data_IF_270510978395
#
_entry.id   IF_270510978395
#
_cell.length_a   1.000
_cell.length_b   1.000
_cell.length_c   1.000
_cell.angle_alpha   90.00
_cell.angle_beta   90.00
_cell.angle_gamma   90.00
#
_symmetry.space_group_name_H-M   'P 1'
#
loop_
_entity.id
_entity.type
_entity.pdbx_description
1 polymer ?
#
# COMPACT_ATOMS: atom_id res chain seq x y z
N UNK A 1 32.71 -13.98 58.62
CA UNK A 1 31.59 -13.80 58.51
C UNK A 1 31.18 -11.69 58.18
N UNK A 2 29.79 -11.76 57.81
CA UNK A 2 28.94 -12.45 57.41
C UNK A 2 28.62 -11.89 56.29
N UNK A 3 27.35 -12.51 55.75
CA UNK A 3 27.06 -12.28 53.94
C UNK A 3 26.04 -10.94 53.96
N UNK A 4 26.42 -10.54 52.90
CA UNK A 4 24.78 -9.51 52.72
C UNK A 4 24.42 -10.46 50.90
N UNK A 5 23.10 -10.71 50.66
CA UNK A 5 22.56 -11.21 49.60
C UNK A 5 21.68 -10.29 48.81
N UNK A 6 21.99 -9.66 47.87
CA UNK A 6 21.20 -8.56 46.84
C UNK A 6 20.73 -9.37 45.25
N UNK A 7 19.80 -9.73 45.59
CA UNK A 7 19.83 -10.51 44.36
C UNK A 7 18.56 -9.90 42.97
N UNK A 8 18.96 -8.93 42.16
CA UNK A 8 18.39 -8.29 40.76
C UNK A 8 18.18 -9.38 40.17
N UNK A 9 16.92 -9.92 39.54
CA UNK A 9 16.92 -10.57 37.88
C UNK A 9 16.90 -9.73 37.07
N UNK A 10 17.19 -8.69 37.38
CA UNK A 10 16.94 -7.32 35.65
C UNK A 10 18.74 -7.44 35.59
N UNK A 11 19.20 -7.44 36.33
CA UNK A 11 20.88 -7.57 35.89
C UNK A 11 21.52 -8.95 35.55
N UNK A 12 20.62 -10.07 35.89
CA UNK A 12 21.33 -11.69 35.34
C UNK A 12 20.66 -11.39 33.73
N UNK A 13 19.34 -10.97 33.42
CA UNK A 13 18.61 -10.67 32.36
C UNK A 13 19.93 -9.90 31.24
N UNK A 14 20.03 -8.57 31.67
CA UNK A 14 21.23 -8.29 30.71
C UNK A 14 22.42 -9.08 30.80
N UNK A 15 22.68 -9.41 31.53
CA UNK A 15 23.61 -10.09 31.15
C UNK A 15 23.87 -11.18 30.40
N UNK A 16 22.81 -12.30 30.37
CA UNK A 16 22.51 -13.11 29.56
C UNK A 16 22.21 -12.39 28.13
N UNK A 17 21.79 -11.31 27.47
CA UNK A 17 21.57 -10.91 26.46
C UNK A 17 22.70 -10.09 26.27
N UNK A 18 23.35 -10.32 26.44
CA UNK A 18 25.10 -9.11 26.69
C UNK A 18 26.21 -10.76 26.18
N UNK A 19 25.53 -11.75 26.63
CA UNK A 19 25.92 -12.76 26.72
C UNK A 19 25.55 -13.66 25.06
N UNK A 20 24.47 -13.71 24.88
CA UNK A 20 23.95 -14.01 23.36
C UNK A 20 24.42 -13.24 22.01
N UNK A 21 24.22 -11.99 22.08
CA UNK A 21 24.88 -11.32 21.31
C UNK A 21 26.28 -11.43 21.30
N UNK A 22 27.06 -11.51 21.69
CA UNK A 22 28.42 -11.61 22.01
C UNK A 22 29.05 -13.06 21.15
N UNK A 23 27.97 -13.99 21.26
CA UNK A 23 28.09 -15.56 20.78
C UNK A 23 27.61 -15.22 19.19
N UNK A 24 26.34 -14.66 18.82
CA UNK A 24 26.02 -14.48 17.56
C UNK A 24 26.60 -13.44 16.35
N UNK A 25 27.48 -12.78 16.99
CA UNK A 25 28.37 -11.90 15.91
C UNK A 25 29.85 -12.78 15.86
N UNK A 26 29.85 -14.15 16.38
CA UNK A 26 30.76 -14.82 15.93
C UNK A 26 30.97 -15.85 14.66
N UNK A 27 29.48 -16.13 14.31
CA UNK A 27 28.94 -17.38 13.45
C UNK A 27 28.51 -16.23 11.75
N UNK A 28 28.68 -14.75 11.93
CA UNK A 28 28.21 -13.98 10.84
C UNK A 28 30.14 -13.72 9.89
N UNK A 29 30.22 -14.58 8.86
CA UNK A 29 31.34 -14.95 8.25
C UNK A 29 31.59 -13.33 7.13
N UNK A 30 31.23 -12.03 7.92
CA UNK A 30 31.38 -11.29 6.66
C UNK A 30 32.50 -10.19 7.14
N UNK A 31 33.07 -9.78 5.81
CA UNK A 31 34.40 -9.39 5.21
C UNK A 31 34.60 -7.43 5.52
N UNK A 32 34.15 -7.06 6.65
CA UNK A 32 34.05 -5.71 6.53
C UNK A 32 34.33 -5.44 8.14
N UNK A 33 34.77 -4.40 9.03
CA UNK A 33 34.66 -4.21 10.47
C UNK A 33 33.64 -3.28 10.72
N UNK A 34 32.42 -3.19 11.42
CA UNK A 34 31.71 -2.55 11.93
C UNK A 34 31.99 -2.62 13.53
N UNK A 35 31.82 -1.19 13.99
CA UNK A 35 32.08 -1.16 15.57
C UNK A 35 30.69 -0.90 15.72
N UNK A 36 29.95 -1.65 16.72
CA UNK A 36 28.62 -1.53 17.28
C UNK A 36 28.89 -1.08 18.52
N UNK A 37 28.42 0.32 18.83
CA UNK A 37 28.31 0.48 20.74
C UNK A 37 26.55 0.56 20.94
N UNK A 38 26.92 -0.10 22.29
CA UNK A 38 25.41 -0.52 22.93
C UNK A 38 25.59 0.08 24.00
N UNK A 39 24.64 1.05 24.29
CA UNK A 39 24.57 1.75 25.77
C UNK A 39 23.00 1.59 26.03
N UNK A 40 22.99 1.42 27.26
CA UNK A 40 21.33 1.51 27.82
C UNK A 40 21.52 3.10 28.94
N UNK A 41 20.12 3.09 28.81
CA UNK A 41 19.80 4.29 29.93
C UNK A 41 19.03 3.41 31.02
N UNK A 42 18.65 4.04 32.26
CA UNK A 42 17.84 3.76 33.47
C UNK A 42 17.53 4.39 33.44
N UNK A 43 16.05 5.13 33.48
CA UNK A 43 15.49 6.18 34.95
C UNK A 43 14.79 5.77 35.63
N UNK A 44 15.56 6.67 37.28
CA UNK A 44 15.28 6.21 38.28
C UNK A 44 13.27 6.03 38.87
N UNK A 45 12.70 6.21 38.34
CA UNK A 45 11.10 5.74 38.17
C UNK A 45 10.79 4.32 36.80
N UNK A 46 10.28 3.55 37.66
CA UNK A 46 9.65 2.10 37.43
C UNK A 46 9.39 1.45 36.21
N UNK A 47 9.55 2.34 34.83
CA UNK A 47 8.87 2.18 33.44
C UNK A 47 9.87 2.20 32.53
N UNK A 48 9.61 0.97 31.53
CA UNK A 48 10.64 1.02 30.35
C UNK A 48 12.19 1.32 30.21
N UNK A 49 12.67 0.19 29.54
CA UNK A 49 14.58 0.67 29.02
C UNK A 49 14.07 0.17 27.84
N UNK A 50 14.87 1.62 26.99
CA UNK A 50 14.46 1.69 25.58
C UNK A 50 16.10 1.55 24.84
N UNK A 51 16.33 0.43 24.21
CA UNK A 51 17.63 0.11 24.02
C UNK A 51 18.15 0.44 22.23
N UNK A 52 18.64 1.64 22.48
CA UNK A 52 18.91 2.58 21.25
C UNK A 52 20.31 1.65 20.26
N UNK A 53 20.03 1.24 18.88
CA UNK A 53 21.52 0.56 17.88
C UNK A 53 21.13 1.95 17.49
N UNK A 54 22.53 2.90 17.50
CA UNK A 54 23.24 4.43 16.77
C UNK A 54 24.23 3.37 15.71
N UNK A 55 23.79 3.02 14.33
CA UNK A 55 25.19 2.73 13.52
C UNK A 55 25.52 3.96 12.43
N UNK A 56 26.98 4.00 12.68
CA UNK A 56 27.17 5.00 11.95
C UNK A 56 27.94 4.68 10.72
N UNK A 57 27.99 4.86 9.44
CA UNK A 57 28.39 4.81 8.48
C UNK A 57 29.86 5.22 7.94
N UNK A 58 30.84 4.49 8.42
CA UNK A 58 32.32 5.67 8.36
C UNK A 58 33.29 5.99 7.07
N UNK A 59 32.54 7.24 6.05
CA UNK A 59 32.92 6.88 4.55
C UNK A 59 34.36 7.23 4.82
N UNK A 60 35.22 6.28 4.25
CA UNK A 60 36.32 6.56 4.14
C UNK A 60 36.89 7.47 2.88
N UNK A 61 37.57 9.04 3.26
CA UNK A 61 37.93 9.78 2.08
C UNK A 61 39.42 9.11 2.33
N UNK A 62 40.16 8.64 1.00
CA UNK A 62 41.81 8.31 0.66
C UNK A 62 42.49 9.22 0.46
N UNK A 63 43.13 10.22 0.97
CA UNK A 63 44.21 11.29 1.11
C UNK A 63 45.31 11.47 1.94
N UNK A 64 46.38 10.75 1.99
CA UNK A 64 47.87 10.73 2.51
C UNK A 64 47.64 11.46 3.82
N UNK A 65 48.26 10.52 4.10
CA UNK A 65 48.13 10.36 6.02
C UNK A 65 49.02 11.66 7.19
N UNK A 66 48.56 12.15 7.73
CA UNK A 66 49.50 12.58 8.98
C UNK A 66 48.55 12.19 10.42
N UNK A 67 48.94 11.96 11.58
CA UNK A 67 48.15 11.83 12.46
C UNK A 67 47.64 13.19 13.54
N UNK A 68 46.54 12.91 13.51
CA UNK A 68 45.92 14.12 14.80
C UNK A 68 46.08 13.85 16.40
N UNK A 69 46.51 14.36 16.87
CA UNK A 69 46.75 14.31 18.25
C UNK A 69 45.11 15.07 18.72
N UNK A 70 44.54 14.54 20.01
CA UNK A 70 43.55 15.14 20.62
C UNK A 70 43.39 16.69 20.94
N UNK A 71 42.62 17.84 21.03
CA UNK A 71 42.57 18.82 21.54
C UNK A 71 41.49 18.76 22.54
N UNK A 72 41.13 19.15 23.53
CA UNK A 72 40.18 19.52 24.62
C UNK A 72 39.32 20.61 24.50
N UNK A 73 38.43 20.73 24.97
CA UNK A 73 37.31 21.48 25.14
C UNK A 73 36.11 22.13 23.88
N UNK A 74 35.30 22.64 24.28
CA UNK A 74 34.72 23.06 25.90
C UNK A 74 32.73 22.39 25.65
N UNK A 75 31.88 22.05 26.60
CA UNK A 75 30.10 22.36 26.31
C UNK A 75 29.76 23.65 25.95
N UNK A 76 28.97 23.90 25.40
CA UNK A 76 28.24 25.09 25.00
C UNK A 76 27.07 24.69 25.90
N UNK A 77 26.66 25.57 26.98
CA UNK A 77 25.56 25.61 27.95
C UNK A 77 24.22 26.60 27.52
N UNK A 78 23.23 25.43 28.01
CA UNK A 78 21.96 25.86 27.49
C UNK A 78 21.22 25.76 28.77
N UNK A 79 20.83 26.56 29.88
CA UNK A 79 19.88 26.21 30.92
C UNK A 79 18.60 26.54 30.94
N UNK A 80 17.75 25.62 31.15
CA UNK A 80 16.39 25.85 31.65
C UNK A 80 16.18 25.25 33.11
N UNK A 81 15.23 25.84 33.68
CA UNK A 81 15.40 25.80 35.01
C UNK A 81 14.19 24.70 35.12
N UNK A 82 14.50 23.91 36.58
CA UNK A 82 13.20 22.97 36.87
C UNK A 82 14.45 21.38 37.02
N UNK A 83 14.61 20.85 38.19
CA UNK A 83 14.56 19.41 39.18
C UNK A 83 15.72 18.24 38.47
N UNK A 84 16.59 18.46 39.30
CA UNK A 84 17.80 16.93 39.11
C UNK A 84 17.47 16.37 38.32
N UNK A 85 18.69 15.95 37.41
CA UNK A 85 19.14 14.86 36.63
C UNK A 85 20.72 14.36 37.01
N UNK A 86 20.74 13.08 37.37
CA UNK A 86 22.01 12.39 37.98
C UNK A 86 22.93 12.50 37.13
N UNK A 87 24.55 12.24 37.25
CA UNK A 87 25.71 12.30 36.74
C UNK A 87 25.60 11.08 36.27
N UNK A 88 25.73 10.69 34.77
CA UNK A 88 25.97 9.20 33.86
C UNK A 88 27.48 9.13 34.11
N UNK A 89 28.22 7.98 34.54
CA UNK A 89 29.56 7.82 34.76
C UNK A 89 29.33 6.15 33.52
N UNK A 90 30.21 6.69 32.32
CA UNK A 90 30.25 5.50 31.33
C UNK A 90 31.96 4.83 31.68
N UNK A 91 31.30 3.00 31.60
CA UNK A 91 32.58 2.62 31.52
C UNK A 91 33.07 2.18 29.68
N UNK A 92 34.99 2.07 29.54
CA UNK A 92 34.93 1.58 28.51
C UNK A 92 35.90 0.66 28.23
N UNK A 93 35.11 -0.48 27.49
CA UNK A 93 35.69 -1.36 27.24
C UNK A 93 36.65 -1.22 25.54
N UNK A 94 37.98 -1.71 25.91
CA UNK A 94 38.21 -1.84 24.21
C UNK A 94 38.88 -3.67 24.33
N UNK A 95 38.28 -4.28 23.32
CA UNK A 95 39.32 -5.55 22.63
C UNK A 95 40.43 -5.12 21.51
N UNK A 96 41.79 -5.63 21.56
CA UNK A 96 42.51 -5.76 20.58
C UNK A 96 42.61 -7.45 20.06
N UNK A 97 42.20 -7.17 18.61
CA UNK A 97 42.79 -8.72 18.20
C UNK A 97 43.90 -8.01 17.02
N UNK A 98 44.74 -8.69 17.43
CA UNK A 98 46.33 -8.87 16.40
C UNK A 98 46.14 -10.01 15.53
N UNK A 99 46.26 -10.16 14.18
CA UNK A 99 46.71 -11.47 13.60
C UNK A 99 48.41 -10.73 12.76
N UNK A 100 48.78 -11.93 12.31
CA UNK A 100 50.27 -11.93 12.02
C UNK A 100 50.29 -11.80 10.41
N UNK A 101 51.72 -11.26 9.71
CA UNK A 101 51.81 -11.63 8.29
C UNK A 101 52.44 -12.41 7.87
N UNK A 102 52.39 -12.99 6.98
CA UNK A 102 53.34 -13.93 5.98
C UNK A 102 52.67 -14.09 4.81
N UNK A 103 54.01 -13.71 3.83
CA UNK A 103 54.32 -13.62 2.27
C UNK A 103 55.25 -13.99 2.15
N UNK A 104 55.55 -14.11 0.39
CA UNK A 104 55.07 -14.16 -1.07
C UNK A 104 55.46 -15.87 -1.36
N UNK A 105 55.40 -15.66 -3.00
CA UNK A 105 55.51 -15.08 -4.33
C UNK A 105 54.72 -16.06 -4.68
N UNK A 106 54.34 -15.67 -6.28
CA UNK A 106 54.69 -14.71 -7.38
C UNK A 106 54.86 -15.04 -8.98
N UNK A 107 53.88 -13.83 -9.99
CA UNK A 107 55.15 -13.85 -11.23
C UNK A 107 53.74 -12.65 -11.79
N UNK A 108 54.56 -12.13 -12.55
CA UNK A 108 54.00 -11.19 -13.61
C UNK A 108 54.99 -11.06 -14.65
N UNK A 109 54.92 -10.36 -15.93
CA UNK A 109 54.04 -9.72 -16.35
C UNK A 109 53.48 -9.38 -17.76
N UNK A 110 53.20 -8.64 -18.29
CA UNK A 110 52.95 -7.85 -19.48
C UNK A 110 51.43 -7.50 -20.06
N UNK A 111 51.52 -5.75 -20.35
CA UNK A 111 52.53 -5.33 -20.86
C UNK A 111 51.19 -3.18 -21.63
N UNK A 112 52.40 -2.93 -21.72
CA UNK A 112 51.44 -1.13 -22.16
C UNK A 112 52.43 -0.25 -23.10
N UNK A 113 51.91 0.26 -24.13
CA UNK A 113 50.90 1.43 -23.69
C UNK A 113 50.44 2.01 -25.40
N UNK A 114 49.68 3.29 -25.62
CA UNK A 114 49.42 4.29 -25.43
C UNK A 114 48.42 5.52 -26.00
N UNK A 115 48.35 6.47 -26.22
CA UNK A 115 47.57 7.76 -26.21
C UNK A 115 47.07 7.59 -27.61
N UNK A 116 45.71 8.68 -27.84
CA UNK A 116 45.41 9.66 -28.21
C UNK A 116 44.52 10.74 -27.51
N UNK A 117 45.24 11.93 -27.62
CA UNK A 117 44.54 13.13 -26.35
C UNK A 117 42.67 13.92 -27.66
N UNK A 118 42.36 14.02 -26.78
CA UNK A 118 40.71 14.90 -27.23
C UNK A 118 39.85 15.66 -25.89
N UNK A 119 40.24 17.15 -26.51
CA UNK A 119 40.18 18.12 -25.02
C UNK A 119 38.64 18.30 -24.82
N UNK A 120 38.13 19.02 -23.85
CA UNK A 120 36.90 19.54 -23.50
C UNK A 120 37.22 20.53 -22.60
N UNK A 121 37.27 21.68 -22.69
CA UNK A 121 36.81 22.66 -21.25
C UNK A 121 36.04 22.68 -20.51
N UNK A 122 36.02 23.34 -19.58
CA UNK A 122 35.48 23.89 -18.04
C UNK A 122 34.50 24.77 -18.21
N UNK A 123 33.39 24.25 -17.56
CA UNK A 123 32.37 25.58 -16.78
C UNK A 123 32.39 25.45 -15.43
N UNK A 124 32.36 26.08 -14.40
CA UNK A 124 31.86 25.75 -13.12
C UNK A 124 30.95 26.67 -12.84
N UNK A 125 29.84 26.21 -12.27
CA UNK A 125 29.09 27.22 -11.24
C UNK A 125 28.12 26.71 -10.41
N UNK A 126 28.66 27.50 -9.44
CA UNK A 126 27.99 26.99 -7.62
C UNK A 126 27.08 28.19 -7.56
N UNK A 127 25.58 27.64 -6.51
CA UNK A 127 24.88 29.19 -6.00
C UNK A 127 24.57 28.23 -5.06
N UNK A 128 25.39 28.83 -3.62
CA UNK A 128 24.81 29.17 -2.66
C UNK A 128 23.24 29.73 -2.20
N UNK A 129 22.50 29.34 -1.47
CA UNK A 129 21.33 30.47 -0.70
C UNK A 129 21.32 29.99 0.29
N UNK A 130 21.70 31.35 1.13
CA UNK A 130 21.00 31.47 2.51
C UNK A 130 19.63 31.54 2.61
N UNK A 131 19.24 31.30 3.82
CA UNK A 131 17.66 31.36 4.23
C UNK A 131 18.37 31.89 5.56
N UNK A 132 17.55 33.21 6.15
CA UNK A 132 17.55 33.82 7.14
C UNK A 132 16.31 33.57 8.44
N UNK A 133 16.35 33.92 9.62
CA UNK A 133 15.70 33.60 10.76
C UNK A 133 15.42 35.12 11.14
N UNK A 134 13.93 35.99 11.27
CA UNK A 134 13.81 36.30 12.32
C UNK A 134 11.68 36.20 12.62
N UNK A 135 11.71 36.39 14.23
CA UNK A 135 10.29 36.50 14.03
C UNK A 135 10.01 37.53 14.82
N UNK A 136 8.91 37.88 15.42
CA UNK A 136 8.61 38.80 16.09
C UNK A 136 7.23 38.85 17.09
N UNK A 137 7.36 39.47 18.11
CA UNK A 137 6.01 38.77 19.01
C UNK A 137 4.80 39.59 18.65
N UNK A 138 3.76 39.30 19.81
CA UNK A 138 2.54 39.69 19.84
C UNK A 138 2.08 41.12 20.67
N UNK A 139 1.57 42.09 20.25
CA UNK A 139 0.59 43.00 21.09
C UNK A 139 -0.62 43.69 20.82
N UNK A 140 -1.25 44.26 21.90
CA UNK A 140 -2.97 44.20 21.49
C UNK A 140 -3.40 45.65 20.96
N UNK A 141 -5.01 45.47 20.60
CA UNK A 141 -6.01 46.37 20.02
C UNK A 141 -6.24 47.28 21.49
N UNK A 142 -6.26 48.93 21.49
CA UNK A 142 -7.97 48.92 21.26
C UNK A 142 -8.08 50.83 20.62
N UNK A 143 -9.37 50.74 19.83
CA UNK A 143 -10.25 52.01 19.69
C UNK A 143 -9.92 53.52 19.92
N UNK A 144 -10.25 53.98 18.74
CA UNK A 144 -11.21 55.23 18.90
C UNK A 144 -11.35 56.17 17.30
N UNK A 145 -11.83 56.77 16.85
CA UNK A 145 -13.34 57.46 16.80
C UNK A 145 -13.51 58.81 16.43
N UNK A 146 -14.81 59.00 15.35
CA UNK A 146 -15.08 60.27 14.93
C UNK A 146 -14.47 60.74 13.37
N UNK A 147 -15.06 61.90 13.16
CA UNK A 147 -14.86 62.73 11.70
C UNK A 147 -15.76 62.45 10.23
N UNK A 148 -16.53 63.14 10.25
CA UNK A 148 -16.87 63.18 8.68
C UNK A 148 -16.51 64.12 7.94
N UNK A 149 -16.17 64.01 6.52
CA UNK A 149 -16.16 64.94 5.61
C UNK A 149 -16.94 65.89 5.45
N UNK A 150 -16.82 67.63 5.09
CA UNK A 150 -17.03 68.44 4.31
C UNK A 150 -17.17 68.51 3.28
N UNK A 151 -17.74 69.38 2.10
CA UNK A 151 -17.40 69.59 0.80
C UNK A 151 -16.64 70.77 0.05
N UNK A 152 -15.96 71.23 -0.70
CA UNK A 152 -16.52 71.48 -1.53
C UNK A 152 -15.50 71.57 -2.86
N UNK A 153 -16.49 71.37 -3.83
CA UNK A 153 -15.64 71.41 -5.47
C UNK A 153 -14.71 72.49 -6.11
N UNK A 154 -13.99 72.20 -7.15
CA UNK A 154 -14.59 72.15 -8.54
C UNK A 154 -14.00 71.64 -9.52
N UNK A 155 -14.96 71.03 -10.28
CA UNK A 155 -14.34 70.90 -12.10
C UNK A 155 -13.51 71.04 -12.80
N UNK A 156 -12.82 69.80 -13.89
CA UNK A 156 -12.12 70.20 -14.92
C UNK A 156 -12.69 69.72 -15.96
N UNK A 157 -12.47 69.50 -17.41
CA UNK A 157 -13.29 69.00 -18.61
C UNK A 157 -12.98 68.28 -19.19
N UNK A 158 -13.88 67.38 -19.87
CA UNK A 158 -13.14 65.87 -20.87
C UNK A 158 -13.10 65.62 -21.97
N UNK A 159 -12.19 65.01 -22.22
CA UNK A 159 -11.32 64.00 -22.97
C UNK A 159 -10.96 62.43 -23.49
N UNK A 160 -11.42 61.87 -24.49
CA UNK A 160 -10.94 60.61 -24.90
C UNK A 160 -10.99 59.79 -24.55
N UNK A 161 -11.52 58.67 -25.52
CA UNK A 161 -12.09 57.26 -25.22
C UNK A 161 -10.56 56.73 -25.32
N UNK A 162 -10.10 54.95 -24.29
CA UNK A 162 -9.77 54.68 -24.37
C UNK A 162 -10.23 53.18 -25.06
N UNK A 163 -9.46 52.17 -26.12
CA UNK A 163 -9.42 51.19 -27.05
C UNK A 163 -10.44 49.52 -26.84
N UNK A 164 -11.03 49.38 -27.32
CA UNK A 164 -11.46 48.14 -27.26
C UNK A 164 -10.49 47.13 -27.46
N UNK A 165 -9.77 46.32 -26.90
CA UNK A 165 -9.17 44.88 -26.91
C UNK A 165 -10.55 44.01 -27.77
N UNK A 166 -9.99 43.65 -29.15
CA UNK A 166 -10.95 42.60 -29.91
C UNK A 166 -10.95 41.15 -29.04
N UNK A 167 -12.59 41.29 -28.86
CA UNK A 167 -12.92 39.43 -28.58
C UNK A 167 -12.23 38.09 -29.82
N UNK A 168 -11.69 37.68 -29.23
CA UNK A 168 -10.85 36.23 -29.57
C UNK A 168 -12.15 35.26 -29.96
N UNK A 169 -12.67 35.12 -30.93
CA UNK A 169 -13.50 33.91 -31.71
C UNK A 169 -13.22 32.76 -31.17
N UNK A 170 -13.97 31.65 -30.78
CA UNK A 170 -13.70 30.33 -30.76
C UNK A 170 -12.95 29.54 -31.95
N UNK A 171 -11.72 30.02 -32.45
CA UNK A 171 -10.83 29.09 -32.34
C UNK A 171 -10.99 27.55 -32.46
N UNK A 172 -11.49 26.87 -33.14
CA UNK A 172 -11.13 25.21 -33.18
C UNK A 172 -10.04 24.65 -32.54
N UNK A 173 -9.54 24.84 -32.09
CA UNK A 173 -7.67 24.16 -31.83
C UNK A 173 -8.37 23.07 -31.14
N UNK A 174 -8.10 21.97 -31.76
CA UNK A 174 -8.26 20.63 -31.00
C UNK A 174 -7.20 20.23 -30.55
N UNK A 175 -7.22 21.19 -29.30
CA UNK A 175 -6.15 20.70 -28.39
C UNK A 175 -6.37 19.18 -27.76
N UNK A 176 -5.12 18.46 -27.92
CA UNK A 176 -4.88 17.26 -27.38
C UNK A 176 -4.56 17.22 -25.81
N UNK A 177 -5.69 17.90 -24.93
CA UNK A 177 -5.46 17.91 -23.84
C UNK A 177 -6.21 16.73 -22.81
N UNK A 178 -5.17 15.77 -22.99
CA UNK A 178 -5.13 14.49 -22.21
C UNK A 178 -5.67 14.16 -20.63
N UNK A 179 -6.67 14.94 -20.58
CA UNK A 179 -7.87 14.82 -19.23
C UNK A 179 -8.41 12.99 -19.50
N UNK A 180 -8.07 12.31 -18.74
CA UNK A 180 -7.98 10.76 -19.42
C UNK A 180 -9.44 10.75 -18.73
N UNK A 181 -10.60 11.05 -18.77
CA UNK A 181 -11.94 10.62 -18.55
C UNK A 181 -12.23 9.17 -18.47
N UNK A 182 -12.66 8.56 -17.70
CA UNK A 182 -13.18 6.74 -17.81
C UNK A 182 -14.28 7.23 -18.43
N UNK A 183 -14.11 6.30 -19.96
CA UNK A 183 -15.60 6.18 -20.86
C UNK A 183 -16.60 5.72 -20.60
N UNK A 184 -17.34 5.73 -19.35
CA UNK A 184 -18.68 5.35 -18.82
C UNK A 184 -19.58 4.00 -19.12
N UNK A 185 -19.65 5.01 -20.89
CA UNK A 185 -20.77 4.35 -21.97
C UNK A 185 -19.80 3.20 -22.09
N UNK A 186 -18.84 2.82 -22.45
CA UNK A 186 -18.15 1.61 -22.40
C UNK A 186 -18.30 0.83 -21.42
N UNK A 187 -18.39 1.14 -20.05
CA UNK A 187 -18.30 0.40 -19.20
C UNK A 187 -19.72 -0.23 -18.63
N UNK A 188 -20.92 1.17 -18.95
CA UNK A 188 -22.29 0.27 -19.12
C UNK A 188 -22.72 -0.48 -19.51
N UNK A 189 -21.94 -0.23 -20.77
CA UNK A 189 -21.92 -1.40 -21.99
C UNK A 189 -21.17 -3.02 -22.06
N UNK A 190 -20.58 -2.94 -21.00
CA UNK A 190 -19.47 -3.88 -20.24
C UNK A 190 -20.50 -4.89 -19.55
N UNK A 191 -21.04 -3.97 -18.82
CA UNK A 191 -21.76 -4.80 -17.44
C UNK A 191 -23.29 -4.76 -17.49
N UNK A 192 -24.03 -4.57 -19.24
CA UNK A 192 -24.89 -3.92 -19.59
C UNK A 192 -25.72 -3.32 -18.74
N UNK A 193 -25.57 -1.94 -18.19
CA UNK A 193 -26.91 -1.17 -17.22
C UNK A 193 -27.06 -0.35 -18.17
N UNK A 194 -28.20 -0.30 -17.75
CA UNK A 194 -29.56 0.28 -18.52
C UNK A 194 -30.58 1.73 -17.42
N UNK A 195 -30.18 1.24 -15.96
CA UNK A 195 -30.74 2.82 -15.15
C UNK A 195 -29.99 3.77 -15.36
N UNK A 196 -30.67 4.53 -14.53
CA UNK A 196 -30.46 5.90 -13.66
C UNK A 196 -29.05 6.15 -13.35
N UNK A 197 -28.36 7.26 -13.72
CA UNK A 197 -27.13 7.70 -13.44
C UNK A 197 -26.56 8.60 -12.25
N UNK A 198 -27.86 9.10 -11.73
CA UNK A 198 -28.18 9.96 -10.36
C UNK A 198 -26.95 9.39 -9.07
N UNK A 199 -26.31 10.04 -8.35
CA UNK A 199 -25.68 9.37 -7.13
C UNK A 199 -26.67 8.97 -5.95
N UNK A 200 -27.49 8.03 -6.24
CA UNK A 200 -28.67 7.18 -5.12
C UNK A 200 -27.86 6.01 -4.57
N UNK A 201 -28.83 5.79 -3.63
CA UNK A 201 -28.53 4.62 -3.28
C UNK A 201 -28.73 2.77 -4.19
N UNK A 202 -30.00 3.65 -4.91
CA UNK A 202 -30.58 2.57 -5.69
C UNK A 202 -29.61 2.23 -7.35
N UNK A 203 -29.02 3.34 -7.44
CA UNK A 203 -28.03 2.91 -8.56
C UNK A 203 -26.97 2.51 -7.51
N UNK A 204 -26.23 2.50 -6.61
CA UNK A 204 -25.04 2.04 -6.13
C UNK A 204 -25.11 0.47 -5.99
N UNK A 205 -26.87 0.21 -5.26
CA UNK A 205 -26.88 -0.95 -5.48
C UNK A 205 -26.97 -2.02 -6.54
N UNK A 206 -28.01 -1.52 -8.02
CA UNK A 206 -27.70 -1.66 -9.56
C UNK A 206 -26.26 -1.78 -9.95
N UNK A 207 -25.57 -1.01 -9.63
CA UNK A 207 -24.38 -0.62 -10.18
C UNK A 207 -23.27 -2.07 -9.49
N UNK A 208 -23.33 -2.50 -8.34
CA UNK A 208 -23.00 -3.38 -7.89
C UNK A 208 -23.19 -4.67 -8.36
N UNK A 209 -24.43 -5.12 -8.01
CA UNK A 209 -25.03 -5.91 -8.74
C UNK A 209 -24.94 -6.51 -10.10
N UNK A 210 -24.83 -5.85 -11.01
CA UNK A 210 -24.71 -5.94 -12.61
C UNK A 210 -23.09 -5.87 -12.59
N UNK A 211 -22.00 -5.05 -11.81
CA UNK A 211 -20.83 -5.48 -11.85
C UNK A 211 -20.55 -6.90 -11.78
N UNK A 212 -20.75 -7.10 -10.28
CA UNK A 212 -20.44 -8.65 -10.00
C UNK A 212 -20.83 -9.99 -11.03
N UNK A 213 -22.03 -9.73 -11.66
CA UNK A 213 -22.62 -10.32 -12.66
C UNK A 213 -21.70 -10.47 -14.00
N UNK A 214 -21.19 -9.61 -14.56
CA UNK A 214 -20.50 -9.39 -15.49
C UNK A 214 -18.91 -9.17 -15.40
N UNK A 215 -18.29 -8.86 -14.48
CA UNK A 215 -17.27 -8.36 -14.51
C UNK A 215 -16.55 -9.54 -13.57
N UNK A 216 -15.92 -10.97 -14.00
CA UNK A 216 -15.41 -11.78 -12.92
C UNK A 216 -13.60 -10.73 -12.29
N UNK A 217 -13.98 -11.73 -11.31
CA UNK A 217 -12.82 -12.20 -10.49
C UNK A 217 -11.83 -12.95 -11.03
N UNK A 218 -11.08 -12.76 -11.52
CA UNK A 218 -10.23 -13.28 -11.82
C UNK A 218 -8.17 -13.10 -11.28
N UNK A 219 -7.10 -13.65 -11.38
CA UNK A 219 -5.83 -14.09 -11.46
C UNK A 219 -4.77 -14.39 -12.04
N UNK A 220 -5.93 -14.41 -13.68
CA UNK A 220 -4.58 -14.86 -14.64
C UNK A 220 -3.27 -13.89 -15.06
N UNK A 221 -3.53 -12.75 -15.00
CA UNK A 221 -2.38 -11.97 -14.79
C UNK A 221 -0.81 -12.57 -13.98
N UNK A 222 -1.28 -12.37 -12.79
CA UNK A 222 -0.50 -12.67 -11.32
C UNK A 222 0.17 -13.82 -11.81
N UNK A 223 -0.73 -15.11 -12.32
CA UNK A 223 -0.39 -16.68 -12.23
C UNK A 223 0.67 -16.67 -13.69
N UNK A 224 0.47 -16.00 -14.39
CA UNK A 224 1.57 -15.76 -15.80
C UNK A 224 2.43 -14.83 -15.27
N UNK A 225 2.72 -14.81 -13.87
CA UNK A 225 3.99 -13.63 -13.78
C UNK A 225 3.79 -12.00 -14.48
N UNK A 226 2.76 -11.56 -14.90
CA UNK A 226 2.35 -10.55 -15.29
C UNK A 226 1.96 -9.89 -13.89
N UNK A 227 2.44 -8.26 -13.43
CA UNK A 227 2.47 -7.91 -12.13
C UNK A 227 1.40 -6.94 -12.72
N UNK A 228 0.72 -6.67 -11.29
CA UNK A 228 -0.64 -5.65 -11.54
C UNK A 228 0.16 -4.64 -10.59
N UNK A 229 0.41 -3.84 -11.03
CA UNK A 229 0.99 -2.43 -10.71
C UNK A 229 1.04 -0.96 -10.94
N UNK A 230 0.11 -0.62 -12.60
CA UNK A 230 -0.80 0.26 -13.40
C UNK A 230 -2.12 0.31 -12.24
N UNK A 231 -2.80 1.18 -11.72
CA UNK A 231 -3.92 0.85 -11.08
C UNK A 231 -4.89 2.64 -11.20
N UNK A 232 -4.11 2.62 -12.41
CA UNK A 232 -4.74 4.04 -13.63
C UNK A 232 -5.90 4.10 -13.43
N UNK A 233 -7.11 4.96 -14.25
CA UNK A 233 -8.67 4.49 -14.59
C UNK A 233 -8.09 4.32 -16.22
N UNK A 234 -7.53 4.28 -17.04
CA UNK A 234 -6.87 3.71 -17.66
C UNK A 234 -6.79 2.26 -18.11
N UNK A 235 -5.49 1.94 -17.23
CA UNK A 235 -5.34 0.35 -17.57
C UNK A 235 -6.46 -0.19 -16.77
N UNK A 236 -6.97 0.10 -16.07
CA UNK A 236 -8.59 -0.63 -15.14
C UNK A 236 -9.62 -0.94 -16.56
N UNK A 237 -9.53 0.36 -17.24
CA UNK A 237 -11.34 0.59 -18.49
C UNK A 237 -10.31 -0.60 -19.28
N UNK A 238 -9.27 -0.74 -19.90
CA UNK A 238 -8.65 -1.12 -20.96
C UNK A 238 -8.38 -2.48 -20.90
N UNK A 239 -8.47 -3.09 -19.41
CA UNK A 239 -8.24 -4.44 -19.00
C UNK A 239 -9.83 -5.02 -19.26
N UNK A 240 -10.34 -4.11 -17.92
CA UNK A 240 -11.62 -5.31 -17.25
C UNK A 240 -12.59 -4.83 -18.48
N UNK A 241 -12.71 -3.61 -18.83
CA UNK A 241 -14.14 -3.03 -19.83
C UNK A 241 -13.45 -3.90 -21.29
N UNK A 242 -12.78 -2.89 -21.89
CA UNK A 242 -12.38 -3.20 -23.44
C UNK A 242 -11.77 -4.44 -24.08
N UNK A 243 -10.90 -4.90 -23.28
CA UNK A 243 -10.59 -6.71 -23.68
C UNK A 243 -11.36 -7.62 -22.76
N UNK A 244 -12.14 -7.24 -22.13
CA UNK A 244 -13.33 -8.04 -21.44
C UNK A 244 -12.54 -9.18 -20.77
N UNK A 245 -11.53 -8.77 -19.84
CA UNK A 245 -11.08 -10.06 -19.06
C UNK A 245 -11.76 -9.45 -17.13
N UNK A 246 -11.56 -10.23 -16.73
CA UNK A 246 -11.86 -10.16 -15.16
C UNK A 246 -10.33 -9.18 -14.66
N UNK A 247 -10.40 -9.33 -12.74
CA UNK A 247 -8.96 -8.53 -12.15
C UNK A 247 -9.43 -9.36 -11.00
N UNK A 248 -8.04 -9.08 -10.04
CA UNK A 248 -8.66 -9.56 -8.48
C UNK A 248 -8.95 -8.01 -7.61
N UNK A 249 -9.02 -7.76 -6.76
CA UNK A 249 -9.75 -6.85 -5.98
C UNK A 249 -8.91 -5.47 -6.17
N UNK A 250 -7.99 -5.51 -5.75
CA UNK A 250 -7.29 -3.52 -6.99
C UNK A 250 -7.88 -3.51 -8.09
N UNK A 251 -8.16 -4.34 -9.06
CA UNK A 251 -8.23 -3.91 -10.52
C UNK A 251 -10.40 -3.87 -10.41
N UNK A 252 -11.20 -4.26 -9.73
CA UNK A 252 -12.25 -4.46 -9.24
C UNK A 252 -12.81 -3.20 -8.61
N UNK A 253 -12.30 -3.31 -7.38
CA UNK A 253 -12.43 -1.36 -6.43
C UNK A 253 -11.88 -0.56 -6.96
N UNK A 254 -11.09 -0.71 -8.12
CA UNK A 254 -10.03 0.70 -8.61
C UNK A 254 -11.40 0.94 -9.76
N UNK A 255 -11.62 -0.12 -10.65
CA UNK A 255 -12.66 0.41 -11.30
C UNK A 255 -13.87 0.90 -11.16
N UNK A 256 -14.77 0.35 -10.00
CA UNK A 256 -15.84 0.93 -9.46
C UNK A 256 -15.57 2.03 -8.50
N UNK A 257 -13.94 2.06 -8.06
CA UNK A 257 -14.07 3.32 -7.75
C UNK A 257 -14.07 4.93 -7.86
N UNK A 258 -13.74 4.56 -9.95
CA UNK A 258 -13.32 5.85 -10.66
C UNK A 258 -14.74 5.81 -11.28
N UNK A 259 -15.48 4.84 -11.52
CA UNK A 259 -16.49 4.98 -12.32
C UNK A 259 -17.75 5.52 -11.54
N UNK A 260 -17.74 5.54 -9.83
CA UNK A 260 -18.92 6.12 -8.84
C UNK A 260 -18.25 7.40 -8.77
N UNK A 261 -16.95 7.89 -8.44
CA UNK A 261 -16.30 9.28 -8.53
C UNK A 261 -16.72 10.14 -9.96
N UNK A 262 -16.75 9.64 -10.96
CA UNK A 262 -17.26 10.26 -11.91
C UNK A 262 -19.10 10.57 -12.40
N UNK A 263 -19.79 9.59 -11.65
CA UNK A 263 -21.14 9.78 -11.19
C UNK A 263 -21.68 10.69 -10.33
N UNK A 264 -20.02 11.35 -9.58
CA UNK A 264 -20.51 12.65 -8.04
C UNK A 264 -20.39 11.74 -6.95
N UNK A 265 -20.24 10.57 -6.77
CA UNK A 265 -20.19 10.04 -5.73
C UNK A 265 -18.96 10.03 -5.08
N UNK A 266 -18.76 10.72 -3.36
CA UNK A 266 -17.80 10.72 -2.74
C UNK A 266 -17.33 9.53 -2.32
N UNK A 267 -15.95 8.57 -3.12
CA UNK A 267 -15.42 7.41 -2.91
C UNK A 267 -13.89 7.63 -2.02
N UNK A 268 -13.52 7.14 -0.90
CA UNK A 268 -12.44 6.84 -0.69
C UNK A 268 -12.19 5.54 -0.76
N UNK A 269 -11.12 4.97 -0.47
CA UNK A 269 -10.08 3.99 -0.96
C UNK A 269 -9.70 3.36 0.28
N UNK A 270 -9.82 2.16 1.32
CA UNK A 270 -9.85 1.27 2.29
C UNK A 270 -8.76 0.21 1.79
N UNK A 271 -7.52 -0.04 2.51
CA UNK A 271 -6.89 -1.54 2.79
C UNK A 271 -7.21 -2.29 3.95
N UNK A 272 -6.86 -3.50 3.60
CA UNK A 272 -8.12 -4.40 4.54
C UNK A 272 -6.79 -5.86 4.78
N UNK A 273 -6.72 -6.50 5.46
CA UNK A 273 -6.10 -7.37 5.67
C UNK A 273 -7.29 -8.72 5.84
N UNK A 274 -7.18 -10.02 5.04
CA UNK A 274 -7.92 -10.74 4.63
C UNK A 274 -7.32 -12.18 5.87
N UNK A 275 -8.52 -12.46 6.99
CA UNK A 275 -8.69 -13.20 7.71
C UNK A 275 -9.52 -14.82 7.58
N UNK A 276 -9.88 -13.94 6.44
CA UNK A 276 -11.06 -15.81 6.01
C UNK A 276 -10.44 -16.98 6.30
N UNK A 277 -11.17 -17.91 7.15
CA UNK A 277 -10.28 -19.22 7.31
C UNK A 277 -8.98 -19.39 7.84
N UNK A 278 -8.65 -18.28 8.26
CA UNK A 278 -6.88 -18.50 9.21
C UNK A 278 -7.86 -19.01 10.65
N UNK A 279 -6.86 -19.71 11.29
CA UNK A 279 -6.56 -20.59 12.25
C UNK A 279 -6.25 -19.09 12.96
N UNK A 280 -7.17 -18.69 14.55
CA UNK A 280 -6.85 -17.96 15.06
C UNK A 280 -5.47 -17.54 15.87
N UNK A 281 -4.18 -18.62 15.85
CA UNK A 281 -3.51 -18.12 16.12
C UNK A 281 -2.17 -17.48 14.39
N UNK A 282 -3.22 -17.61 13.72
CA UNK A 282 -2.37 -17.54 12.39
C UNK A 282 -1.40 -16.06 12.25
N UNK A 283 -0.13 -15.62 11.44
CA UNK A 283 0.02 -14.93 11.38
C UNK A 283 -0.48 -13.45 10.69
N UNK A 284 -0.31 -12.25 11.70
CA UNK A 284 -0.60 -11.04 11.26
C UNK A 284 -1.02 -10.99 9.54
N UNK A 285 -2.17 -11.06 8.65
CA UNK A 285 -2.16 -10.84 7.00
C UNK A 285 -1.18 -9.62 6.78
N UNK A 286 -0.75 -9.90 5.33
CA UNK A 286 -0.18 -8.40 4.93
C UNK A 286 -1.94 -7.66 4.39
N UNK A 287 -1.53 -6.25 4.31
CA UNK A 287 -2.68 -5.33 3.75
C UNK A 287 -2.76 -5.61 2.54
N UNK A 288 -3.74 -6.74 1.88
CA UNK A 288 -3.95 -7.35 0.53
C UNK A 288 -5.13 -7.30 -0.29
N UNK A 289 -6.25 -6.80 0.17
CA UNK A 289 -7.43 -6.24 -0.12
C UNK A 289 -7.58 -4.62 -0.21
N UNK A 290 -8.46 -4.44 -1.04
CA UNK A 290 -9.03 -2.76 -1.11
C UNK A 290 -10.45 -2.82 -1.54
N UNK A 291 -11.24 -2.43 -0.03
CA UNK A 291 -12.55 -1.93 -0.57
C UNK A 291 -12.89 -0.13 -0.55
N UNK A 292 -14.35 0.00 -0.85
CA UNK A 292 -14.56 1.27 -0.58
C UNK A 292 -15.25 1.88 0.45
N UNK A 293 -15.11 3.01 0.85
CA UNK A 293 -15.75 4.00 1.40
C UNK A 293 -16.51 4.97 0.47
N UNK A 294 -18.29 4.86 0.56
CA UNK A 294 -18.59 5.41 -0.31
C UNK A 294 -19.76 6.51 0.22
N UNK A 295 -19.97 7.82 -0.14
CA UNK A 295 -21.11 8.99 0.55
C UNK A 295 -21.39 9.65 -0.92
N UNK A 296 -22.93 9.98 -0.56
CA UNK A 296 -23.63 10.67 -2.16
C UNK A 296 -24.62 11.87 -1.50
N UNK A 297 -25.11 12.60 -2.25
CA UNK A 297 -26.12 13.61 -1.60
C UNK A 297 -27.39 13.00 -1.04
N UNK A 298 -27.51 13.60 0.09
CA UNK A 298 -28.53 13.09 1.19
C UNK A 298 -28.11 11.65 1.77
N UNK A 299 -26.90 10.84 1.75
CA UNK A 299 -26.45 9.35 2.15
C UNK A 299 -26.28 9.74 4.08
N UNK A 300 -27.52 9.46 4.70
CA UNK A 300 -27.49 9.70 5.81
C UNK A 300 -26.29 8.72 6.69
N UNK A 301 -25.10 8.61 6.03
CA UNK A 301 -23.34 7.84 6.96
C UNK A 301 -22.78 7.30 5.38
N UNK A 302 -21.37 6.39 5.95
CA UNK A 302 -20.73 6.49 4.83
C UNK A 302 -21.06 4.54 4.43
N UNK A 303 -21.15 4.47 3.16
CA UNK A 303 -21.79 3.03 2.63
C UNK A 303 -20.41 2.17 2.30
N UNK A 304 -20.09 1.05 2.94
CA UNK A 304 -19.14 0.07 2.29
C UNK A 304 -19.04 -0.54 1.00
N UNK A 305 -18.60 -0.29 0.09
CA UNK A 305 -18.79 -1.17 -1.34
C UNK A 305 -17.62 -1.92 -1.62
N UNK A 306 -17.49 -3.29 -1.73
CA UNK A 306 -16.58 -3.97 -2.46
C UNK A 306 -17.41 -5.27 -3.08
N UNK A 307 -16.84 -5.02 -4.48
CA UNK A 307 -16.92 -6.17 -5.86
C UNK A 307 -16.02 -6.52 -5.99
N UNK A 308 -15.07 -6.91 -5.11
CA UNK A 308 -13.52 -7.55 -5.31
C UNK A 308 -12.85 -8.81 -4.59
N UNK A 309 -13.86 -9.02 -3.56
CA UNK A 309 -12.92 -10.03 -2.74
C UNK A 309 -12.89 -11.34 -3.66
N UNK A 310 -13.66 -11.65 -4.28
CA UNK A 310 -13.98 -12.62 -4.88
C UNK A 310 -15.50 -13.52 -4.46
N UNK A 311 -15.93 -14.98 -4.61
CA UNK A 311 -17.23 -15.02 -5.05
C UNK A 311 -17.66 -14.58 -3.14
N UNK A 312 -16.90 -14.56 -2.44
CA UNK A 312 -18.15 -14.32 -1.03
C UNK A 312 -17.80 -12.71 -0.97
N UNK A 313 -17.41 -11.61 -1.90
CA UNK A 313 -17.72 -10.18 -2.26
C UNK A 313 -19.42 -10.10 -1.51
N UNK A 314 -19.57 -9.15 -0.72
CA UNK A 314 -20.77 -8.59 -0.65
C UNK A 314 -21.50 -8.02 -1.87
N UNK A 315 -22.67 -8.36 -2.38
CA UNK A 315 -23.74 -8.24 -3.56
C UNK A 315 -24.25 -6.94 -2.89
N UNK A 316 -24.37 -5.91 -2.00
CA UNK A 316 -25.26 -5.00 -1.59
C UNK A 316 -24.33 -3.94 -1.13
N UNK A 317 -24.24 -2.52 -1.30
CA UNK A 317 -23.83 -1.75 -0.64
C UNK A 317 -24.33 -1.70 1.22
N UNK A 318 -23.31 -1.82 1.86
CA UNK A 318 -23.32 -2.22 3.42
C UNK A 318 -23.31 -0.68 4.16
N UNK A 319 -24.26 -0.44 4.87
CA UNK A 319 -23.76 0.51 5.52
C UNK A 319 -22.87 0.55 6.83
N UNK A 320 -21.79 1.40 6.82
CA UNK A 320 -20.39 1.68 8.13
C UNK A 320 -20.96 1.63 9.11
N UNK A 321 -21.90 0.63 9.98
CA UNK A 321 -22.17 0.79 11.23
C UNK A 321 -22.04 -1.00 11.74
N UNK A 322 -21.58 -0.93 13.29
CA UNK A 322 -21.65 -1.84 14.15
C UNK A 322 -22.65 -2.44 14.38
N UNK A 323 -22.88 -3.65 14.45
CA UNK A 323 -23.63 -4.76 15.35
C UNK A 323 -25.03 -4.87 14.63
N UNK A 324 -24.99 -4.05 13.62
CA UNK A 324 -26.61 -4.51 12.75
C UNK A 324 -26.35 -5.41 11.89
N UNK A 325 -27.11 -6.33 12.13
CA UNK A 325 -27.12 -7.61 10.64
C UNK A 325 -27.67 -6.48 9.39
N UNK A 326 -27.09 -6.64 8.76
CA UNK A 326 -27.52 -6.04 6.92
C UNK A 326 -27.93 -6.93 6.41
N UNK A 327 -29.06 -6.88 5.69
CA UNK A 327 -29.78 -7.81 4.48
C UNK A 327 -28.94 -7.65 3.11
N UNK A 328 -28.47 -8.45 2.33
CA UNK A 328 -28.71 -8.66 0.92
C UNK A 328 -29.27 -8.92 -0.25
N UNK A 329 -28.87 -8.76 -1.52
CA UNK A 329 -29.46 -9.89 -2.47
C UNK A 329 -29.17 -11.17 -2.05
N UNK A 330 -28.00 -11.42 -1.44
CA UNK A 330 -27.66 -13.04 -1.26
C UNK A 330 -27.81 -13.25 0.41
N UNK A 331 -26.32 -13.32 1.12
CA UNK A 331 -26.33 -13.94 2.72
C UNK A 331 -26.75 -12.37 3.44
N UNK A 332 -26.68 -11.97 4.58
CA UNK A 332 -27.02 -11.37 5.78
C UNK A 332 -25.35 -11.67 5.77
N UNK A 333 -25.15 -9.78 5.85
CA UNK A 333 -23.50 -9.43 6.36
C UNK A 333 -23.68 -8.64 7.84
N UNK A 334 -22.58 -8.35 8.70
CA UNK A 334 -22.58 -7.36 9.81
C UNK A 334 -21.02 -6.90 9.89
N UNK A 335 -20.91 -5.92 10.16
CA UNK A 335 -19.65 -5.18 10.57
C UNK A 335 -19.73 -5.18 12.24
N UNK A 336 -18.63 -5.76 12.73
CA UNK A 336 -18.39 -5.79 13.98
C UNK A 336 -17.09 -5.07 14.68
N UNK A 337 -17.14 -3.97 15.69
CA UNK A 337 -15.83 -3.14 15.74
C UNK A 337 -14.57 -4.40 16.36
N UNK A 338 -13.56 -3.79 16.43
CA UNK A 338 -11.95 -4.24 16.26
C UNK A 338 -10.86 -3.47 16.65
N UNK A 339 -10.71 -2.90 18.16
CA UNK A 339 -9.51 -1.76 18.43
C UNK A 339 -9.28 -0.62 17.67
N UNK A 340 -9.34 -0.63 16.71
CA UNK A 340 -8.24 0.22 15.45
C UNK A 340 -9.37 0.38 14.38
N UNK A 341 -10.32 -0.65 14.19
CA UNK A 341 -11.03 -0.56 12.53
C UNK A 341 -12.03 -1.25 13.19
N UNK A 342 -12.51 -2.50 11.87
CA UNK A 342 -14.07 -2.68 11.93
C UNK A 342 -13.27 -4.66 11.20
N UNK A 343 -14.34 -5.46 11.75
CA UNK A 343 -14.54 -6.70 10.66
C UNK A 343 -15.91 -6.82 9.94
N UNK A 344 -15.51 -7.28 9.19
CA UNK A 344 -16.46 -7.61 8.54
C UNK A 344 -16.90 -9.22 8.26
N UNK A 345 -18.22 -9.82 8.34
CA UNK A 345 -18.60 -10.86 8.62
C UNK A 345 -19.56 -11.01 7.38
N UNK A 346 -19.50 -12.27 7.08
CA UNK A 346 -20.91 -12.56 6.29
C UNK A 346 -21.64 -14.24 7.09
N UNK A 347 -23.36 -14.19 7.25
CA UNK A 347 -23.42 -15.51 7.80
C UNK A 347 -23.31 -16.65 6.55
N UNK A 348 -22.37 -17.03 6.70
CA UNK A 348 -22.61 -18.59 5.43
C UNK A 348 -22.88 -19.86 5.96
N UNK A 349 -23.77 -20.30 6.03
CA UNK A 349 -24.50 -21.39 6.10
C UNK A 349 -24.72 -21.31 7.72
N UNK A 350 -25.84 -20.86 8.21
CA UNK A 350 -25.91 -20.37 9.56
C UNK A 350 -24.61 -20.09 10.82
N UNK A 351 -23.63 -19.77 10.00
CA UNK A 351 -22.28 -19.18 10.47
C UNK A 351 -21.47 -17.81 10.36
N UNK A 352 -21.19 -16.81 11.02
CA UNK A 352 -20.97 -16.24 10.81
C UNK A 352 -19.20 -16.05 10.73
N UNK A 353 -19.24 -16.11 9.11
CA UNK A 353 -17.70 -15.64 8.97
C UNK A 353 -16.63 -14.65 8.84
N UNK A 354 -15.70 -14.47 9.77
CA UNK A 354 -15.01 -12.98 9.32
C UNK A 354 -14.30 -13.71 8.17
N UNK A 355 -14.70 -12.21 7.43
CA UNK A 355 -13.78 -12.34 5.58
C UNK A 355 -12.42 -11.65 6.08
N UNK A 356 -12.38 -10.15 6.55
CA UNK A 356 -11.46 -9.50 7.06
C UNK A 356 -11.61 -7.90 7.27
N UNK A 357 -10.15 -7.34 8.51
CA UNK A 357 -10.24 -6.48 8.84
C UNK A 357 -9.71 -5.62 8.05
N UNK A 358 -10.64 -4.32 8.59
CA UNK A 358 -9.99 -2.86 7.70
C UNK A 358 -9.86 -1.89 8.70
N UNK A 359 -9.15 -0.92 8.68
CA UNK A 359 -9.83 1.01 8.95
C UNK A 359 -10.31 1.70 8.07
N UNK A 360 -10.63 2.77 8.28
CA UNK A 360 -11.53 3.96 8.02
C UNK A 360 -10.50 4.93 7.55
N UNK A 361 -9.07 4.85 7.23
CA UNK A 361 -8.03 5.25 6.72
C UNK A 361 -7.94 5.36 5.17
N UNK A 362 -8.22 6.48 4.65
CA UNK A 362 -7.85 6.50 3.44
C UNK A 362 -6.47 6.16 2.76
N UNK A 363 -6.55 5.13 1.90
CA UNK A 363 -5.05 4.87 1.01
C UNK A 363 -4.66 6.08 0.13
N UNK A 364 -4.02 6.73 -0.53
CA UNK A 364 -3.69 6.82 -1.57
C UNK A 364 -2.82 5.75 -2.93
N UNK A 365 -3.63 6.28 -4.44
CA UNK A 365 -2.98 4.97 -5.09
C UNK A 365 -1.47 4.43 -4.95
N UNK A 366 -0.87 5.18 -4.50
CA UNK A 366 0.94 5.02 -4.23
C UNK A 366 0.68 3.15 -3.00
N UNK A 367 -0.54 3.59 -2.13
CA UNK A 367 0.09 2.59 -1.18
C UNK A 367 -0.65 1.41 -1.54
N UNK A 368 -1.96 1.24 -2.65
CA UNK A 368 -2.84 0.42 -3.31
C UNK A 368 -1.50 -0.36 -4.40
N UNK A 369 -1.34 0.57 -5.15
CA UNK A 369 0.31 0.03 -6.09
C UNK A 369 1.29 -0.89 -5.35
N UNK A 370 1.18 -0.44 -3.81
CA UNK A 370 2.32 -1.32 -3.55
C UNK A 370 1.80 -2.64 -2.96
N UNK A 371 0.93 -2.56 -2.49
CA UNK A 371 0.12 -3.78 -2.00
C UNK A 371 -0.11 -4.69 -3.23
N UNK A 372 -0.93 -3.89 -4.38
CA UNK A 372 -1.40 -5.13 -5.55
C UNK A 372 0.32 -5.38 -6.14
N UNK A 373 1.21 -4.71 -6.31
CA UNK A 373 2.77 -5.44 -6.54
C UNK A 373 2.93 -6.41 -5.49
N UNK A 374 3.11 -6.57 -3.97
CA UNK A 374 3.28 -7.56 -3.33
C UNK A 374 2.07 -8.73 -3.26
N UNK A 375 1.08 -8.64 -3.82
CA UNK A 375 0.01 -9.75 -4.30
C UNK A 375 0.29 -10.02 -5.60
N UNK A 376 0.58 -9.57 -6.05
CA UNK A 376 0.57 -10.00 -7.94
C UNK A 376 1.83 -10.66 -8.33
N UNK A 377 3.35 -10.19 -7.46
CA UNK A 377 4.58 -10.54 -7.75
C UNK A 377 5.06 -11.20 -6.35
N UNK A 378 4.61 -11.49 -5.37
CA UNK A 378 5.40 -12.19 -3.86
C UNK A 378 5.62 -13.94 -4.00
N UNK A 379 6.44 -14.51 -4.53
CA UNK A 379 6.02 -15.87 -5.08
C UNK A 379 5.65 -16.63 -4.18
N UNK A 380 5.23 -16.33 -2.61
CA UNK A 380 4.32 -17.41 -1.63
C UNK A 380 2.82 -16.85 -1.89
N UNK A 381 2.67 -15.69 -2.62
CA UNK A 381 1.38 -15.26 -2.92
C UNK A 381 0.31 -16.30 -3.48
N UNK A 382 -1.05 -16.31 -3.11
CA UNK A 382 -1.86 -17.17 -3.52
C UNK A 382 -2.45 -16.86 -5.06
N UNK A 383 -2.54 -15.74 -5.56
CA UNK A 383 -2.56 -14.98 -6.81
C UNK A 383 -1.39 -16.08 -7.88
N UNK A 384 -0.04 -15.95 -7.59
CA UNK A 384 0.82 -16.04 -8.04
C UNK A 384 0.98 -17.83 -8.14
N UNK A 385 0.54 -18.55 -7.11
CA UNK A 385 0.79 -19.83 -6.73
C UNK A 385 -0.28 -20.01 -6.90
N UNK A 386 -1.62 -19.82 -6.88
CA UNK A 386 -3.34 -20.49 -7.44
C UNK A 386 -3.59 -19.73 -8.48
N UNK A 387 -4.61 -20.95 -9.18
CA UNK A 387 -5.75 -20.11 -9.81
C UNK A 387 -6.73 -19.97 -9.29
N UNK A 388 -7.65 -19.15 -8.93
CA UNK A 388 -8.90 -18.15 -8.42
C UNK A 388 -9.28 -17.77 -9.72
N UNK A 389 -10.82 -18.19 -10.16
CA UNK A 389 -12.10 -17.32 -10.91
C UNK A 389 -13.10 -17.29 -9.94
N UNK A 390 -14.30 -16.09 -9.98
CA UNK A 390 -15.31 -15.77 -9.33
C UNK A 390 -16.20 -15.23 -10.14
N UNK A 391 -17.49 -15.48 -10.31
CA UNK A 391 -18.76 -14.54 -10.49
C UNK A 391 -19.86 -14.66 -9.97
N UNK A 392 -20.51 -13.67 -9.43
CA UNK A 392 -21.90 -14.04 -9.10
C UNK A 392 -22.62 -13.98 -9.56
N UNK A 393 -23.69 -14.58 -10.12
CA UNK A 393 -25.49 -14.81 -10.63
C UNK A 393 -26.47 -14.30 -9.83
N UNK A 394 -27.70 -14.33 -10.14
CA UNK A 394 -28.71 -13.89 -9.00
C UNK A 394 -28.81 -14.95 -7.67
N UNK A 395 -28.67 -16.18 -8.42
CA UNK A 395 -29.02 -17.57 -7.76
C UNK A 395 -27.66 -17.94 -6.83
N UNK A 396 -26.65 -17.58 -7.21
CA UNK A 396 -25.65 -18.46 -7.13
C UNK A 396 -23.99 -17.24 -7.03
N UNK A 397 -23.60 -18.26 -5.86
CA UNK A 397 -21.87 -17.60 -6.20
C UNK A 397 -21.15 -18.81 -6.55
N UNK A 398 -20.13 -18.88 -7.76
CA UNK A 398 -19.26 -19.42 -8.44
C UNK A 398 -18.06 -18.85 -7.85
N UNK A 399 -16.92 -20.03 -7.68
CA UNK A 399 -15.81 -19.88 -7.27
C UNK A 399 -14.88 -21.26 -7.95
N UNK A 400 -13.91 -21.15 -8.65
CA UNK A 400 -12.94 -21.72 -9.37
C UNK A 400 -12.11 -21.92 -7.96
N UNK A 401 -11.14 -22.59 -7.79
CA UNK A 401 -9.83 -22.80 -6.85
C UNK A 401 -8.96 -24.34 -8.00
N UNK A 402 -8.02 -23.70 -8.59
CA UNK A 402 -6.97 -24.77 -9.42
C UNK A 402 -8.05 -24.97 -10.45
N UNK A 403 -8.33 -26.69 -10.08
CA UNK A 403 -9.50 -27.51 -11.29
C UNK A 403 -10.75 -27.35 -10.18
N UNK A 404 -11.26 -27.57 -8.71
CA UNK A 404 -12.44 -27.88 -8.00
C UNK A 404 -13.56 -26.71 -8.57
N UNK A 405 -14.05 -26.35 -8.94
CA UNK A 405 -14.87 -25.49 -9.18
C UNK A 405 -16.33 -25.63 -8.32
N UNK A 406 -16.56 -24.93 -7.27
CA UNK A 406 -17.89 -24.85 -6.41
C UNK A 406 -18.79 -23.95 -6.99
N UNK A 407 -20.48 -24.28 -6.80
CA UNK A 407 -21.79 -23.27 -6.89
C UNK A 407 -22.14 -23.43 -5.75
N UNK A 408 -22.36 -22.19 -5.08
CA UNK A 408 -23.04 -22.26 -3.73
C UNK A 408 -24.35 -21.59 -4.03
N UNK A 409 -25.63 -22.34 -3.63
CA UNK A 409 -27.11 -21.65 -3.94
C UNK A 409 -27.42 -21.39 -2.72
N UNK A 410 -29.12 -21.17 -2.36
CA UNK A 410 -29.84 -21.08 -1.28
C UNK A 410 -30.01 -23.25 -0.81
N UNK A 411 -30.19 -23.84 -2.07
CA UNK A 411 -30.32 -25.14 -1.50
C UNK A 411 -29.16 -25.97 -1.19
N UNK A 412 -28.09 -25.41 -1.28
CA UNK A 412 -26.67 -26.09 -1.20
C UNK A 412 -25.34 -25.66 -1.74
N UNK A 413 -24.84 -26.37 -2.07
CA UNK A 413 -22.81 -26.37 -2.95
C UNK A 413 -23.26 -27.60 -3.40
N UNK A 414 -22.96 -27.25 -5.04
CA UNK A 414 -22.35 -28.16 -5.81
C UNK A 414 -21.08 -27.84 -5.83
N UNK A 415 -20.32 -29.48 -6.33
CA UNK A 415 -19.15 -29.45 -6.12
C UNK A 415 -18.18 -30.16 -7.56
N UNK A 416 -17.78 -29.74 -8.34
CA UNK A 416 -17.00 -30.23 -9.78
C UNK A 416 -15.82 -30.28 -9.79
N UNK A 417 -15.09 -31.29 -9.86
CA UNK A 417 -13.85 -31.60 -9.95
C UNK A 417 -13.68 -31.24 -11.68
N UNK A 418 -12.93 -30.81 -12.28
CA UNK A 418 -12.85 -30.69 -13.60
C UNK A 418 -11.40 -31.33 -14.13
N UNK A 419 -11.85 -31.93 -15.25
CA UNK A 419 -11.09 -32.94 -15.62
C UNK A 419 -9.19 -32.56 -15.77
N UNK A 420 -8.92 -31.80 -16.46
CA UNK A 420 -7.30 -31.48 -16.88
C UNK A 420 -7.34 -29.62 -17.21
N UNK A 421 -6.64 -29.49 -17.81
CA UNK A 421 -5.97 -27.47 -18.06
C UNK A 421 -7.17 -27.17 -19.05
N UNK A 422 -7.34 -28.03 -20.21
CA UNK A 422 -8.55 -27.75 -20.96
C UNK A 422 -10.31 -27.52 -20.75
N UNK A 423 -10.34 -28.25 -19.84
CA UNK A 423 -11.68 -28.23 -19.07
C UNK A 423 -11.47 -26.87 -17.97
N UNK A 424 -10.72 -26.75 -17.58
CA UNK A 424 -10.07 -25.23 -16.79
C UNK A 424 -10.27 -24.37 -17.55
N UNK A 425 -10.12 -24.29 -18.51
CA UNK A 425 -10.21 -23.26 -19.80
C UNK A 425 -11.11 -22.94 -20.27
N UNK A 426 -11.94 -23.90 -20.79
CA UNK A 426 -13.47 -24.12 -21.34
C UNK A 426 -13.80 -23.47 -20.32
N UNK A 427 -14.06 -23.59 -19.24
CA UNK A 427 -14.56 -22.94 -17.67
C UNK A 427 -14.16 -21.38 -17.73
N UNK A 428 -13.22 -21.30 -17.49
CA UNK A 428 -13.06 -19.88 -17.75
C UNK A 428 -13.79 -18.70 -18.49
N UNK A 429 -14.13 -19.54 -19.58
CA UNK A 429 -14.12 -18.71 -21.28
C UNK A 429 -15.91 -18.90 -20.85
N UNK A 430 -16.01 -20.16 -20.72
CA UNK A 430 -17.71 -20.41 -21.02
C UNK A 430 -18.99 -20.16 -20.02
N UNK A 431 -18.03 -20.29 -18.69
CA UNK A 431 -18.92 -20.09 -17.52
C UNK A 431 -18.58 -18.71 -16.93
N UNK A 432 -17.39 -18.08 -16.77
CA UNK A 432 -17.01 -16.64 -16.33
C UNK A 432 -16.59 -15.55 -17.24
N UNK A 433 -17.06 -15.75 -18.35
CA UNK A 433 -17.04 -15.23 -19.51
C UNK A 433 -16.04 -14.37 -19.78
N UNK A 434 -14.71 -14.69 -19.35
CA UNK A 434 -13.35 -14.57 -19.17
C UNK A 434 -12.94 -14.49 -20.58
N UNK A 435 -12.28 -13.71 -21.53
CA UNK A 435 -12.10 -13.36 -22.78
C UNK A 435 -10.02 -14.01 -22.76
N UNK A 436 -10.38 -15.80 -22.89
CA UNK A 436 -8.85 -15.89 -22.59
C UNK A 436 -8.03 -15.68 -24.11
N UNK A 437 -8.34 -15.45 -24.96
CA UNK A 437 -7.58 -15.03 -26.09
C UNK A 437 -7.12 -13.94 -26.18
N UNK A 438 -7.13 -12.71 -24.90
CA UNK A 438 -6.52 -11.89 -24.95
C UNK A 438 -5.16 -12.24 -24.21
N UNK A 439 -5.06 -13.44 -23.38
CA UNK A 439 -3.94 -13.88 -22.32
C UNK A 439 -2.64 -14.28 -23.93
N UNK A 440 -2.96 -14.37 -24.99
CA UNK A 440 -2.19 -15.15 -26.32
C UNK A 440 -2.81 -16.43 -26.37
N UNK A 441 -1.54 -17.41 -26.75
CA UNK A 441 -2.32 -18.74 -27.27
C UNK A 441 -2.91 -19.68 -26.05
N UNK A 442 -3.82 -20.47 -26.21
CA UNK A 442 -4.56 -21.09 -25.74
C UNK A 442 -3.31 -22.18 -24.77
N UNK A 443 -3.32 -23.06 -25.76
CA UNK A 443 -2.23 -24.07 -25.04
C UNK A 443 -1.36 -23.44 -24.06
N UNK A 444 -0.48 -22.25 -24.06
CA UNK A 444 0.41 -21.90 -23.27
C UNK A 444 -0.53 -21.74 -22.01
N UNK A 445 -1.15 -21.18 -21.96
CA UNK A 445 -2.51 -21.21 -20.82
C UNK A 445 -2.74 -21.90 -20.28
N UNK A 446 -3.00 -23.49 -21.15
CA UNK A 446 -3.52 -24.65 -20.57
C UNK A 446 -2.19 -25.08 -19.90
N UNK A 447 -1.04 -25.33 -20.50
CA UNK A 447 0.15 -25.97 -20.15
C UNK A 447 0.67 -25.26 -19.14
N UNK A 448 0.37 -23.81 -18.67
CA UNK A 448 0.54 -23.43 -17.06
C UNK A 448 -0.68 -23.78 -15.97
N UNK A 449 -1.33 -23.71 -16.81
CA UNK A 449 -2.37 -24.65 -16.02
C UNK A 449 -1.95 -26.17 -15.49
N UNK A 450 -1.78 -26.86 -15.96
CA UNK A 450 -1.02 -28.44 -15.70
C UNK A 450 -0.01 -28.22 -14.88
N UNK A 451 0.80 -27.37 -15.13
CA UNK A 451 2.08 -27.42 -14.70
C UNK A 451 1.73 -26.75 -13.07
N UNK A 452 0.61 -25.99 -12.73
CA UNK A 452 -0.24 -25.78 -11.22
C UNK A 452 -1.17 -26.97 -10.69
N UNK A 453 -1.78 -27.85 -11.56
CA UNK A 453 -2.41 -28.58 -11.14
C UNK A 453 -1.45 -29.67 -11.03
N UNK A 454 -0.15 -30.22 -11.07
CA UNK A 454 0.98 -31.03 -10.71
C UNK A 454 1.65 -30.48 -10.03
N UNK A 455 1.45 -29.51 -9.43
CA UNK A 455 2.33 -29.33 -8.02
C UNK A 455 0.98 -29.32 -6.86
N UNK A 456 -0.45 -29.18 -6.76
CA UNK A 456 -1.04 -29.38 -5.79
C UNK A 456 -1.23 -30.91 -5.71
N UNK A 457 -0.48 -31.11 -4.45
CA UNK A 457 -0.49 -32.61 -3.75
C UNK A 457 -1.93 -33.26 -4.60
N UNK A 458 -2.19 -34.06 -4.42
CA UNK A 458 -3.41 -35.33 -4.37
C UNK A 458 -4.11 -34.94 -3.34
N UNK A 459 -6.00 -35.36 -3.29
CA UNK A 459 -6.40 -34.67 -2.13
C UNK A 459 -6.32 -36.44 -1.59
N UNK A 460 -5.40 -37.94 -2.09
CA UNK A 460 -5.50 -39.05 -2.11
C UNK A 460 -3.70 -38.62 -1.77
N UNK A 461 -3.66 -38.26 -0.29
CA UNK A 461 -1.96 -38.89 0.47
C UNK A 461 -2.54 -38.73 1.94
N UNK A 462 -1.58 -39.93 2.58
CA UNK A 462 -3.11 -40.30 3.40
C UNK A 462 -2.45 -39.86 4.96
#
# INVERSE_FOLDING_TARGET
>A
MARADAKSPILRACWAILRLLAVAGKQSGEPRPVCRVVGAAVLADGEYADAYVKEQHCRRSVRRGLPCRPSRHRPASLRCRGSAIASVTGIMMRCCVRRRSSDPPGIRPDGASSHRMGECQRAVCRSRRHVSLRGHFVCRRPRNSCGKPQSVRHSWPAARRTPEYPAVGPTRRRGQNGNMALDLTAYFDRINYRGATDPTLDVLQDLVTVHSRTIPFENLDPLLGVPVDDLSPQALADKLVLRRRGGYCFEHNGLMGYVLAELGYRVRRFAARVVWKLAPDAPLPPQTHTLLGVTFPGSGGCYLVDVGFGGQTPTSPLRLETGAVQPTTHEPYRLEDRVDGFVLQAMVRDTWQTLYEFTTQTRPQIDLKVASWYASTHPASKFVTGLTAAVITDDARWNLSGRDLAVHRAGGTEKIRLADAAAVVDTLSKRFGINVADIGERGALETRIDELLARQPGADAP
#
